data_IF_183035840378
#
_entry.id   IF_183035840378
#
_cell.length_a   1.000
_cell.length_b   1.000
_cell.length_c   1.000
_cell.angle_alpha   90.00
_cell.angle_beta   90.00
_cell.angle_gamma   90.00
#
_symmetry.space_group_name_H-M   'P 1'
#
loop_
_entity.id
_entity.type
_entity.pdbx_description
1 polymer ?
#
# COMPACT_ATOMS: atom_id res chain seq x y z
N UNK A 1 14.89 -19.89 0.73
CA UNK A 1 15.50 -19.57 -0.74
C UNK A 1 14.38 -20.01 -1.68
N UNK A 2 13.82 -18.89 -1.57
CA UNK A 2 12.45 -19.13 -2.64
C UNK A 2 12.65 -18.43 -3.50
N UNK A 3 13.40 -18.50 -4.74
CA UNK A 3 13.96 -17.32 -5.80
C UNK A 3 12.89 -17.52 -6.88
N UNK A 4 11.65 -18.71 -7.36
CA UNK A 4 11.09 -18.50 -8.50
C UNK A 4 9.17 -18.70 -8.25
N UNK A 5 8.61 -18.63 -7.48
CA UNK A 5 7.49 -18.45 -6.86
C UNK A 5 6.41 -17.91 -7.50
N UNK A 6 6.86 -16.02 -7.59
CA UNK A 6 5.99 -15.24 -7.92
C UNK A 6 5.28 -15.24 -9.42
N UNK A 7 5.94 -15.93 -10.06
CA UNK A 7 5.55 -15.57 -11.51
C UNK A 7 4.78 -17.21 -12.01
N UNK A 8 4.80 -18.24 -11.35
CA UNK A 8 4.03 -19.65 -11.44
C UNK A 8 2.28 -19.33 -10.82
N UNK A 9 2.30 -18.53 -9.76
CA UNK A 9 1.24 -18.25 -9.14
C UNK A 9 0.68 -17.54 -10.00
N UNK A 10 1.20 -16.49 -10.43
CA UNK A 10 0.26 -15.00 -10.98
C UNK A 10 -0.11 -15.83 -12.60
N UNK A 11 0.09 -16.78 -12.89
CA UNK A 11 -0.13 -17.27 -14.31
C UNK A 11 -1.54 -18.70 -13.69
N UNK A 12 -1.28 -18.79 -12.71
CA UNK A 12 -2.19 -19.43 -11.91
C UNK A 12 -3.31 -19.27 -11.32
N UNK A 13 -3.70 -18.01 -11.07
CA UNK A 13 -5.06 -17.45 -10.79
C UNK A 13 -5.49 -16.82 -11.93
N UNK A 14 -6.89 -17.20 -12.43
CA UNK A 14 -7.64 -16.83 -13.31
C UNK A 14 -8.14 -15.35 -13.26
N UNK A 15 -7.41 -14.37 -13.64
CA UNK A 15 -7.33 -13.04 -13.51
C UNK A 15 -8.73 -13.02 -14.30
N UNK A 16 -9.43 -11.66 -13.96
CA UNK A 16 -10.49 -11.04 -14.67
C UNK A 16 -9.25 -10.79 -16.08
N UNK A 17 -9.74 -10.85 -17.13
CA UNK A 17 -9.24 -10.24 -18.55
C UNK A 17 -9.57 -8.80 -18.40
N UNK A 18 -9.00 -7.61 -17.95
CA UNK A 18 -8.80 -6.73 -18.05
C UNK A 18 -7.40 -5.96 -18.02
N UNK A 19 -7.32 -5.02 -19.31
CA UNK A 19 -7.03 -4.26 -19.64
C UNK A 19 -5.29 -4.45 -18.85
N UNK A 20 -4.72 -4.75 -20.25
CA UNK A 20 -3.22 -4.78 -19.41
C UNK A 20 -2.64 -3.10 -19.51
N UNK A 21 -3.25 -2.91 -18.05
CA UNK A 21 -2.21 -1.80 -17.76
C UNK A 21 -1.67 -2.82 -16.70
N UNK A 22 -0.15 -3.09 -17.54
CA UNK A 22 0.60 -3.19 -16.15
C UNK A 22 0.39 -2.45 -15.36
N UNK A 23 1.01 -2.56 -14.25
CA UNK A 23 1.81 -1.77 -13.25
C UNK A 23 3.17 -0.67 -13.65
N UNK A 24 2.97 -0.46 -14.96
CA UNK A 24 3.64 0.78 -15.67
C UNK A 24 2.92 1.69 -14.89
N UNK A 25 3.54 2.78 -14.25
CA UNK A 25 2.67 4.15 -13.79
C UNK A 25 3.49 5.00 -14.95
N UNK A 26 2.37 4.90 -15.73
CA UNK A 26 2.30 6.05 -17.26
C UNK A 26 2.46 7.63 -16.47
N UNK A 27 3.45 8.13 -16.75
CA UNK A 27 4.07 9.75 -16.69
C UNK A 27 2.47 9.73 -17.69
N UNK A 28 2.13 10.70 -17.06
CA UNK A 28 0.66 11.37 -18.13
C UNK A 28 1.49 12.31 -18.78
N UNK A 29 1.66 12.08 -19.70
CA UNK A 29 2.68 12.95 -20.54
C UNK A 29 1.35 13.85 -21.48
N UNK A 30 1.09 14.73 -20.92
CA UNK A 30 0.13 15.34 -21.86
C UNK A 30 0.67 16.65 -22.46
N UNK A 31 1.45 16.07 -23.45
CA UNK A 31 1.57 17.73 -24.85
C UNK A 31 0.54 18.39 -25.11
N UNK A 32 0.65 19.50 -24.27
CA UNK A 32 0.31 20.48 -24.86
C UNK A 32 1.27 21.48 -25.59
N UNK A 33 1.07 21.56 -26.98
CA UNK A 33 1.97 22.44 -27.49
C UNK A 33 1.40 23.67 -26.75
N UNK A 34 2.15 24.47 -26.06
CA UNK A 34 1.79 26.01 -26.29
C UNK A 34 3.55 26.72 -26.35
N UNK A 35 3.62 27.40 -27.28
CA UNK A 35 5.26 28.76 -27.36
C UNK A 35 4.93 29.38 -26.45
N UNK A 36 5.92 29.78 -25.40
CA UNK A 36 6.50 30.51 -24.18
C UNK A 36 7.71 30.79 -24.59
N UNK A 37 7.58 32.75 -24.44
CA UNK A 37 9.04 33.10 -25.31
C UNK A 37 10.33 33.33 -24.18
N UNK A 38 11.35 33.46 -24.61
CA UNK A 38 12.48 33.17 -24.10
C UNK A 38 12.53 34.43 -22.98
N UNK A 39 13.17 33.72 -22.08
CA UNK A 39 13.53 35.18 -21.09
C UNK A 39 15.30 34.79 -21.15
N UNK A 40 15.83 35.95 -21.13
CA UNK A 40 17.73 35.97 -21.03
C UNK A 40 17.67 36.44 -19.95
N UNK A 41 18.77 35.48 -18.82
CA UNK A 41 18.99 35.68 -17.67
C UNK A 41 20.14 36.28 -17.37
N UNK A 42 20.34 37.47 -17.22
CA UNK A 42 21.90 38.32 -17.21
C UNK A 42 22.10 37.61 -15.64
N UNK A 43 23.29 37.29 -15.92
CA UNK A 43 24.69 36.83 -14.22
C UNK A 43 25.16 38.22 -14.02
N UNK A 44 24.40 38.22 -12.69
CA UNK A 44 25.08 39.46 -11.68
C UNK A 44 25.70 38.65 -10.61
N UNK A 45 27.44 38.98 -10.27
CA UNK A 45 27.85 38.50 -9.41
C UNK A 45 27.68 38.71 -8.16
N UNK A 46 27.73 38.40 -7.13
CA UNK A 46 27.62 38.58 -5.84
C UNK A 46 28.82 38.50 -4.95
N UNK A 47 29.25 39.13 -4.43
CA UNK A 47 30.39 38.92 -3.71
C UNK A 47 30.10 38.78 -2.26
N UNK A 48 30.90 37.92 -1.16
CA UNK A 48 30.57 37.60 0.31
C UNK A 48 31.26 38.40 0.88
N UNK A 49 29.87 38.38 1.76
CA UNK A 49 30.39 39.77 3.57
C UNK A 49 30.07 38.50 4.39
N UNK A 50 30.63 38.25 5.23
CA UNK A 50 31.16 37.68 6.54
C UNK A 50 30.29 38.81 7.50
N UNK A 51 29.03 38.34 8.53
CA UNK A 51 28.42 38.84 9.47
C UNK A 51 28.93 38.12 10.74
N UNK A 52 28.86 38.36 12.05
CA UNK A 52 29.94 37.62 12.83
C UNK A 52 28.39 37.18 13.74
N UNK A 53 28.70 36.49 14.56
CA UNK A 53 28.45 34.77 16.00
C UNK A 53 28.25 36.11 16.65
N UNK A 54 26.24 36.44 17.30
CA UNK A 54 25.91 36.98 18.52
C UNK A 54 26.03 35.70 19.37
N UNK A 55 26.51 35.66 20.49
CA UNK A 55 26.10 35.02 21.59
C UNK A 55 25.28 35.71 22.71
N UNK A 56 23.95 34.34 22.87
CA UNK A 56 22.93 34.73 24.18
C UNK A 56 22.97 33.88 25.33
N UNK A 57 22.52 34.15 26.09
CA UNK A 57 23.18 33.77 27.35
C UNK A 57 21.39 32.56 27.95
N UNK A 58 21.95 31.26 28.25
CA UNK A 58 20.83 30.55 29.03
C UNK A 58 20.59 31.20 30.12
N UNK A 59 18.63 31.61 30.13
CA UNK A 59 17.96 31.61 31.50
C UNK A 59 17.10 30.70 31.84
N UNK A 60 17.09 30.35 32.80
CA UNK A 60 16.99 29.17 33.87
C UNK A 60 15.02 29.74 34.17
N UNK A 61 14.25 28.44 34.01
CA UNK A 61 12.77 28.67 34.15
C UNK A 61 12.85 27.33 35.07
N UNK A 62 12.18 27.96 36.17
CA UNK A 62 11.31 26.79 37.31
C UNK A 62 10.34 25.92 36.65
N UNK A 63 10.60 25.10 38.01
CA UNK A 63 9.25 23.64 37.93
C UNK A 63 8.10 24.12 38.23
N UNK A 64 7.01 24.11 38.04
CA UNK A 64 5.95 24.52 38.63
C UNK A 64 5.20 22.82 38.85
N UNK A 65 4.99 22.26 39.75
CA UNK A 65 3.98 20.55 40.07
C UNK A 65 2.59 21.16 39.48
N UNK A 66 2.31 20.66 39.27
CA UNK A 66 0.33 20.82 39.74
C UNK A 66 -0.29 19.23 39.41
N UNK A 67 -0.73 19.12 40.19
CA UNK A 67 -1.51 17.05 40.75
C UNK A 67 -2.79 16.72 39.73
N UNK A 68 -2.43 15.35 39.88
CA UNK A 68 -3.27 14.42 38.96
C UNK A 68 -4.91 14.49 39.65
N UNK A 69 -5.68 14.93 39.24
CA UNK A 69 -7.20 14.58 38.54
C UNK A 69 -7.63 13.43 37.90
N UNK A 70 -8.34 12.22 38.73
CA UNK A 70 -8.60 11.05 38.57
C UNK A 70 -10.12 11.82 37.81
N UNK A 71 -10.12 10.60 36.37
CA UNK A 71 -11.68 10.91 35.76
C UNK A 71 -11.79 9.37 35.15
N UNK A 72 -12.96 8.71 35.90
CA UNK A 72 -13.58 7.48 36.09
C UNK A 72 -14.48 7.39 34.39
N UNK A 73 -13.68 6.30 33.62
CA UNK A 73 -14.34 5.73 33.08
C UNK A 73 -16.04 5.51 32.73
N UNK A 74 -16.53 6.17 31.86
CA UNK A 74 -18.07 5.49 31.12
C UNK A 74 -18.19 5.41 29.50
N UNK A 75 -18.07 4.40 29.39
CA UNK A 75 -19.03 3.83 28.44
C UNK A 75 -19.91 4.12 27.80
N UNK A 76 -20.23 4.84 26.68
CA UNK A 76 -20.87 4.94 25.61
C UNK A 76 -21.18 5.21 24.17
N UNK A 77 -21.52 4.30 23.43
CA UNK A 77 -22.08 3.94 22.12
C UNK A 77 -21.61 4.81 21.07
N UNK A 78 -21.49 3.87 19.93
CA UNK A 78 -21.14 4.63 18.45
C UNK A 78 -22.10 5.28 17.85
N UNK A 79 -21.51 6.52 16.88
CA UNK A 79 -22.59 7.15 16.55
C UNK A 79 -22.52 6.40 15.28
N UNK A 80 -23.55 6.44 14.74
CA UNK A 80 -24.33 6.37 13.09
C UNK A 80 -24.03 6.92 12.12
N UNK A 81 -23.47 6.27 11.55
CA UNK A 81 -23.35 7.13 9.86
C UNK A 81 -24.68 7.71 9.36
N UNK A 82 -24.48 9.30 9.15
CA UNK A 82 -25.24 9.59 8.75
C UNK A 82 -24.85 9.88 6.89
N UNK A 83 -25.64 9.36 6.35
CA UNK A 83 -25.11 9.72 4.94
C UNK A 83 -25.76 11.05 4.40
N UNK A 84 -24.99 12.52 4.47
CA UNK A 84 -24.91 13.51 3.81
C UNK A 84 -24.53 14.01 2.29
N UNK A 85 -25.71 13.82 1.92
CA UNK A 85 -25.47 14.60 0.11
C UNK A 85 -24.38 15.12 -0.32
N UNK A 86 -23.45 14.81 -1.45
CA UNK A 86 -22.55 15.62 -1.55
C UNK A 86 -23.02 17.09 -1.89
N UNK A 87 -22.30 18.29 -0.86
CA UNK A 87 -22.67 19.20 -1.47
C UNK A 87 -21.99 20.21 -2.19
N UNK A 88 -22.45 20.91 -2.76
CA UNK A 88 -21.92 22.11 -4.02
C UNK A 88 -20.00 22.35 -4.08
N UNK A 89 -20.02 22.62 -4.82
CA UNK A 89 -18.43 22.81 -5.08
C UNK A 89 -17.53 24.16 -3.89
N UNK A 90 -19.00 24.89 -3.77
CA UNK A 90 -18.40 26.11 -2.29
C UNK A 90 -18.84 25.46 -1.33
N UNK A 91 -19.51 24.24 -0.74
CA UNK A 91 -19.70 23.52 0.47
C UNK A 91 -18.38 22.83 0.60
N UNK A 92 -17.59 22.24 -0.44
CA UNK A 92 -16.15 21.61 -0.37
C UNK A 92 -15.12 22.83 0.05
N UNK A 93 -15.28 23.89 -0.44
CA UNK A 93 -14.09 25.39 -0.22
C UNK A 93 -14.87 25.39 1.72
N UNK A 94 -15.80 25.57 1.98
CA UNK A 94 -15.93 25.49 4.20
C UNK A 94 -15.64 24.06 4.17
N UNK A 95 -15.02 23.02 3.93
CA UNK A 95 -14.59 22.25 4.62
C UNK A 95 -13.09 22.40 4.63
N UNK A 96 -12.71 22.94 3.84
CA UNK A 96 -11.08 23.52 4.31
C UNK A 96 -10.93 24.80 5.65
N UNK A 97 -11.50 24.33 6.48
CA UNK A 97 -11.27 24.96 7.75
C UNK A 97 -9.58 24.69 8.56
N UNK A 98 -9.27 25.52 8.38
CA UNK A 98 -7.70 25.76 8.89
C UNK A 98 -7.66 24.70 10.07
N UNK A 99 -7.19 23.81 9.78
CA UNK A 99 -6.93 22.50 11.33
C UNK A 99 -5.81 23.30 12.07
N UNK A 100 -5.12 24.07 11.44
CA UNK A 100 -3.84 24.78 12.17
C UNK A 100 -3.29 26.36 11.74
N UNK A 101 -3.24 27.16 12.59
CA UNK A 101 -2.67 28.28 12.40
C UNK A 101 -1.72 29.20 11.63
N UNK A 102 -1.15 28.32 11.27
CA UNK A 102 0.27 28.30 10.31
C UNK A 102 -0.13 27.52 9.46
N UNK A 103 -1.00 26.91 8.88
CA UNK A 103 -0.91 26.45 7.77
C UNK A 103 -2.62 27.05 6.90
N UNK A 104 -1.72 27.74 6.08
CA UNK A 104 -2.86 28.40 4.90
C UNK A 104 -3.56 27.77 4.25
N UNK A 105 -4.67 27.81 3.94
CA UNK A 105 -5.35 26.36 2.70
C UNK A 105 -4.86 27.00 1.31
N UNK A 106 -4.24 27.51 0.59
CA UNK A 106 -2.79 27.19 -0.50
C UNK A 106 -1.65 27.23 0.19
N UNK A 107 -1.68 26.72 1.04
CA UNK A 107 -0.10 26.26 1.45
C UNK A 107 0.21 24.36 0.37
N UNK A 108 1.11 24.35 0.09
CA UNK A 108 1.23 23.11 -1.11
C UNK A 108 0.83 21.42 -0.68
N UNK A 109 1.17 21.82 0.56
CA UNK A 109 0.90 20.78 1.22
C UNK A 109 -0.33 20.55 2.47
N UNK A 110 -1.04 21.29 2.31
CA UNK A 110 -2.62 21.84 3.43
C UNK A 110 -3.36 20.58 2.98
N UNK A 111 -3.28 19.67 2.23
CA UNK A 111 -4.55 18.87 2.34
C UNK A 111 -3.69 17.57 2.68
N UNK A 112 -2.52 17.16 2.60
CA UNK A 112 -1.78 16.17 3.32
C UNK A 112 -1.68 16.35 4.77
N UNK A 113 -1.28 17.36 4.93
CA UNK A 113 -1.38 17.85 6.69
C UNK A 113 -2.57 17.41 6.97
N UNK A 114 -3.58 17.69 6.50
CA UNK A 114 -5.39 17.95 7.04
C UNK A 114 -5.03 16.12 7.40
N UNK A 115 -5.13 15.56 6.27
CA UNK A 115 -5.57 14.18 5.72
C UNK A 115 -4.56 13.36 6.98
N UNK A 116 -3.62 13.39 6.98
CA UNK A 116 -2.22 12.63 7.71
C UNK A 116 -3.08 13.17 9.37
N UNK A 117 -2.98 14.22 9.43
CA UNK A 117 -3.78 14.73 11.12
C UNK A 117 -5.02 13.90 11.30
N UNK A 118 -5.80 14.09 10.53
CA UNK A 118 -7.56 13.12 11.02
C UNK A 118 -7.28 11.64 11.13
N UNK A 119 -6.34 11.38 9.92
CA UNK A 119 -5.93 9.73 10.39
C UNK A 119 -4.92 9.37 11.84
N UNK A 120 -4.42 10.65 12.44
CA UNK A 120 -3.56 10.44 13.83
C UNK A 120 -2.49 10.08 13.34
N UNK A 121 -1.76 9.43 12.05
CA UNK A 121 -1.03 9.59 11.41
C UNK A 121 0.75 10.46 11.91
N UNK A 122 0.12 11.76 12.42
CA UNK A 122 0.79 13.08 12.84
C UNK A 122 -0.06 14.10 13.42
N UNK A 123 0.60 14.91 14.48
CA UNK A 123 0.05 15.52 15.26
C UNK A 123 0.68 17.21 15.05
N UNK A 124 -0.29 18.13 15.59
CA UNK A 124 0.16 19.59 15.62
C UNK A 124 0.55 19.42 16.85
N UNK A 125 0.80 20.63 17.20
CA UNK A 125 1.49 21.05 18.81
C UNK A 125 0.21 21.63 19.47
N UNK A 126 0.17 22.06 20.96
CA UNK A 126 -1.16 22.41 21.85
C UNK A 126 -1.05 24.00 21.82
N UNK A 127 -0.11 24.61 20.82
CA UNK A 127 -0.51 26.13 20.54
C UNK A 127 -1.42 26.31 19.06
N UNK A 128 -1.78 25.18 18.52
CA UNK A 128 -2.17 25.26 17.64
C UNK A 128 -1.66 25.77 16.16
N UNK A 129 -0.41 24.88 16.05
CA UNK A 129 0.17 25.14 15.20
C UNK A 129 0.62 23.55 14.58
N UNK A 130 1.24 23.26 13.13
CA UNK A 130 1.41 22.32 12.84
C UNK A 130 3.05 22.52 12.50
N UNK A 131 3.77 23.43 12.40
CA UNK A 131 5.19 23.86 12.17
C UNK A 131 5.62 23.20 10.78
N UNK A 132 4.81 23.54 9.65
CA UNK A 132 5.21 23.02 8.66
C UNK A 132 6.59 22.80 7.78
N UNK A 133 7.48 23.84 8.17
CA UNK A 133 8.51 23.78 7.56
C UNK A 133 10.26 23.73 9.14
N UNK A 134 9.36 22.74 9.47
CA UNK A 134 10.11 22.43 11.07
C UNK A 134 10.99 21.14 10.55
N UNK A 135 12.43 20.68 10.54
CA UNK A 135 13.05 19.66 10.52
C UNK A 135 12.42 18.33 11.55
N UNK A 136 12.44 17.33 10.97
CA UNK A 136 11.96 16.21 11.88
C UNK A 136 13.16 15.82 12.61
N UNK A 137 12.77 15.43 13.55
CA UNK A 137 13.89 14.18 14.81
C UNK A 137 13.77 12.69 13.84
N UNK A 138 14.53 12.48 14.46
CA UNK A 138 14.55 10.33 13.79
C UNK A 138 13.84 9.91 14.80
N UNK A 139 13.36 10.40 16.21
CA UNK A 139 12.06 10.16 17.06
C UNK A 139 10.96 10.07 16.38
N UNK A 140 10.89 11.71 15.72
CA UNK A 140 9.76 11.64 15.28
C UNK A 140 8.80 11.13 14.37
N UNK A 141 10.08 10.91 13.74
CA UNK A 141 9.84 9.64 12.18
C UNK A 141 9.39 8.63 12.94
N UNK A 142 10.20 8.08 13.73
CA UNK A 142 10.11 6.72 14.41
C UNK A 142 8.74 6.72 14.49
N UNK A 143 7.83 7.75 15.12
CA UNK A 143 6.44 7.98 15.61
C UNK A 143 5.62 7.66 14.30
N UNK A 144 5.83 8.50 13.66
CA UNK A 144 5.11 8.81 12.07
C UNK A 144 5.21 7.18 11.67
N UNK A 145 6.14 6.07 11.50
CA UNK A 145 6.50 5.11 10.83
C UNK A 145 5.45 4.02 11.87
N UNK A 146 5.47 4.26 13.02
CA UNK A 146 4.62 3.14 14.33
C UNK A 146 3.29 3.65 14.03
N UNK A 147 3.14 4.82 14.16
CA UNK A 147 1.39 5.30 13.59
C UNK A 147 0.87 4.64 12.40
N UNK A 148 1.57 4.45 11.35
CA UNK A 148 1.41 3.85 9.99
C UNK A 148 1.20 2.43 9.97
N UNK A 149 2.43 1.84 10.72
CA UNK A 149 2.31 0.57 10.92
C UNK A 149 1.06 -0.05 11.63
N UNK A 150 0.57 0.95 12.92
CA UNK A 150 -0.51 0.89 13.84
C UNK A 150 -1.08 -0.95 14.24
N UNK A 151 0.49 -1.59 14.35
CA UNK A 151 0.26 -3.18 15.16
C UNK A 151 0.03 -2.98 16.67
N UNK A 152 -0.50 -1.85 16.92
CA UNK A 152 -0.92 -1.87 18.59
C UNK A 152 0.52 -1.76 19.30
N UNK A 153 0.27 -1.56 20.64
CA UNK A 153 1.49 -1.28 21.91
C UNK A 153 1.87 -2.55 22.28
N UNK A 154 3.09 -3.13 21.60
CA UNK A 154 3.46 -3.69 22.10
C UNK A 154 4.26 -3.39 23.64
N UNK A 155 4.21 -3.90 24.80
CA UNK A 155 4.91 -3.53 25.86
C UNK A 155 6.65 -3.51 25.77
N UNK A 156 6.85 -2.43 26.54
CA UNK A 156 8.45 -2.03 26.30
C UNK A 156 8.97 -2.83 27.23
N UNK A 157 9.88 -4.16 26.91
CA UNK A 157 10.35 -5.08 27.93
C UNK A 157 12.15 -4.14 28.25
N UNK A 158 12.99 -3.58 27.00
CA UNK A 158 14.37 -2.94 26.75
C UNK A 158 14.23 -2.44 25.71
N UNK A 159 15.37 -1.41 25.67
CA UNK A 159 15.51 -1.45 24.18
C UNK A 159 16.96 -1.47 23.95
N UNK A 160 17.16 -1.69 22.74
CA UNK A 160 18.94 -2.33 22.32
C UNK A 160 19.90 -1.11 21.70
N UNK A 161 19.41 0.29 22.10
CA UNK A 161 19.89 1.25 22.01
C UNK A 161 19.96 1.67 23.43
N UNK A 162 21.12 1.71 23.81
CA UNK A 162 22.16 2.25 24.96
C UNK A 162 21.93 3.95 25.32
N UNK A 163 20.90 5.02 24.08
CA UNK A 163 20.29 6.01 24.47
C UNK A 163 19.16 6.37 24.55
N UNK A 164 17.96 4.65 24.77
CA UNK A 164 16.57 5.05 24.73
C UNK A 164 16.44 4.75 25.93
N UNK A 165 16.11 5.66 26.67
CA UNK A 165 15.43 4.83 28.17
C UNK A 165 13.71 4.60 28.08
N UNK A 166 13.56 3.79 28.71
CA UNK A 166 11.84 3.44 28.74
C UNK A 166 10.63 4.51 29.29
N UNK A 167 11.75 5.63 30.15
CA UNK A 167 10.34 6.68 29.81
C UNK A 167 10.62 7.89 29.16
N UNK A 168 11.28 7.43 27.70
CA UNK A 168 11.21 8.62 26.88
C UNK A 168 10.11 8.29 25.92
N UNK A 169 9.08 9.53 25.11
CA UNK A 169 8.47 9.86 25.30
C UNK A 169 8.21 8.51 23.63
N UNK A 170 9.53 8.55 23.11
CA UNK A 170 9.35 7.76 21.75
C UNK A 170 9.78 6.26 22.09
N UNK A 171 9.52 5.91 23.05
CA UNK A 171 10.85 4.98 23.06
C UNK A 171 10.02 3.28 22.53
N UNK A 172 8.78 3.13 23.13
CA UNK A 172 8.20 2.37 22.31
C UNK A 172 7.63 2.30 20.65
N UNK A 173 7.90 3.80 20.39
CA UNK A 173 8.08 4.03 19.09
C UNK A 173 8.87 3.41 17.77
N UNK A 174 10.13 4.12 18.63
CA UNK A 174 11.66 3.38 18.50
C UNK A 174 11.63 2.07 17.94
N UNK A 175 11.49 1.46 18.96
CA UNK A 175 11.74 -0.32 19.19
C UNK A 175 10.52 -1.22 18.42
N UNK A 176 9.68 -0.42 18.15
CA UNK A 176 8.34 -1.16 17.31
C UNK A 176 9.20 -1.03 15.46
N UNK A 177 9.39 0.31 15.25
CA UNK A 177 9.81 0.17 13.92
C UNK A 177 11.62 -0.30 13.70
N UNK A 178 12.06 -0.36 14.73
CA UNK A 178 13.76 -0.89 14.86
C UNK A 178 13.14 -2.36 14.93
N UNK A 179 12.14 -2.79 15.44
CA UNK A 179 11.93 -4.70 15.41
C UNK A 179 11.52 -5.36 13.80
N UNK A 180 10.53 -3.86 13.07
CA UNK A 180 10.23 -4.25 12.28
C UNK A 180 11.42 -4.10 10.58
N UNK A 181 12.38 -4.02 11.23
CA UNK A 181 13.71 -2.92 10.43
C UNK A 181 13.15 -1.54 9.43
N UNK A 182 12.40 -1.13 9.83
CA UNK A 182 11.90 0.21 9.36
C UNK A 182 13.17 0.78 9.73
N UNK A 183 13.42 1.33 10.87
CA UNK A 183 14.71 2.18 11.20
C UNK A 183 15.80 1.60 11.79
N UNK A 184 16.65 1.66 11.45
CA UNK A 184 17.93 1.12 12.01
C UNK A 184 18.95 2.19 13.26
N UNK A 185 19.37 1.59 13.80
CA UNK A 185 20.08 2.79 14.71
C UNK A 185 21.80 2.68 14.20
N UNK A 186 22.68 3.10 14.97
CA UNK A 186 23.63 3.22 14.24
C UNK A 186 24.88 2.14 14.43
N UNK A 187 25.89 1.77 13.84
CA UNK A 187 26.70 0.49 14.78
C UNK A 187 27.23 0.96 16.06
N UNK A 188 27.09 1.44 16.58
CA UNK A 188 27.53 2.15 18.14
C UNK A 188 26.68 1.92 19.28
N UNK A 189 25.70 0.94 18.72
CA UNK A 189 24.47 0.76 19.13
C UNK A 189 23.71 1.73 19.92
N UNK A 190 23.54 2.67 19.32
CA UNK A 190 23.27 4.57 19.46
C UNK A 190 21.61 4.64 18.10
N UNK A 191 20.86 4.80 18.76
CA UNK A 191 19.30 5.80 17.70
C UNK A 191 19.74 7.03 17.51
N UNK A 192 20.30 7.60 18.28
CA UNK A 192 20.10 9.27 18.49
C UNK A 192 18.71 10.38 17.75
N UNK A 193 18.28 9.95 19.27
CA UNK A 193 16.34 10.39 18.82
C UNK A 193 16.39 11.66 18.21
N UNK A 194 17.33 12.62 18.84
CA UNK A 194 17.22 14.21 18.73
C UNK A 194 17.81 14.10 17.19
N UNK A 195 18.43 13.69 16.59
CA UNK A 195 19.28 13.86 15.62
C UNK A 195 18.19 14.59 14.17
N UNK A 196 18.25 15.35 13.95
CA UNK A 196 17.65 15.60 12.17
C UNK A 196 17.80 14.65 11.14
N UNK A 197 17.03 14.46 10.51
CA UNK A 197 16.52 13.26 9.60
C UNK A 197 16.71 14.09 7.87
N UNK A 198 18.57 13.74 7.15
CA UNK A 198 17.86 13.98 5.68
C UNK A 198 17.16 13.62 5.05
N UNK A 199 16.93 14.40 3.97
CA UNK A 199 16.54 13.58 3.05
C UNK A 199 16.20 12.14 2.42
N UNK A 200 17.05 12.02 2.14
CA UNK A 200 17.72 10.54 1.90
C UNK A 200 17.91 9.65 2.87
N UNK A 201 18.05 9.87 4.10
CA UNK A 201 17.90 8.85 5.03
C UNK A 201 16.15 8.82 5.14
N UNK A 202 15.22 9.54 5.35
CA UNK A 202 13.76 9.40 5.40
C UNK A 202 13.61 8.88 3.97
N UNK A 203 13.84 8.81 2.60
CA UNK A 203 13.88 7.63 1.61
C UNK A 203 13.93 6.59 2.04
N UNK A 204 15.27 5.95 2.53
CA UNK A 204 15.41 4.98 3.05
C UNK A 204 14.38 4.60 4.28
N UNK A 205 14.32 5.31 4.84
CA UNK A 205 13.01 4.61 5.74
C UNK A 205 11.82 4.48 5.52
N UNK A 206 11.25 5.20 4.18
CA UNK A 206 9.99 4.89 3.84
C UNK A 206 9.87 3.66 2.77
N UNK A 207 11.06 3.83 2.21
CA UNK A 207 11.51 2.68 1.40
C UNK A 207 11.48 1.32 2.22
N UNK A 208 12.33 1.27 3.05
CA UNK A 208 12.19 -0.25 4.34
C UNK A 208 10.71 -0.41 4.55
N UNK A 209 10.09 0.36 5.15
CA UNK A 209 8.58 0.01 5.24
C UNK A 209 7.41 -0.47 3.79
N UNK A 210 7.85 0.36 2.89
CA UNK A 210 7.05 -0.82 1.84
C UNK A 210 7.97 -1.70 1.43
N UNK A 211 8.91 -2.03 1.88
CA UNK A 211 9.53 -3.28 1.73
C UNK A 211 8.79 -4.78 3.44
N UNK A 212 8.94 -3.58 4.20
CA UNK A 212 8.17 -4.42 5.40
C UNK A 212 6.88 -4.95 5.28
N UNK A 213 5.82 -4.39 4.37
CA UNK A 213 4.74 -4.80 4.00
C UNK A 213 4.93 -5.56 2.28
N UNK A 214 6.17 -6.44 2.36
CA UNK A 214 6.59 -7.52 1.21
C UNK A 214 6.35 -7.23 -0.09
N UNK A 215 7.02 -5.38 0.01
CA UNK A 215 6.58 -5.75 -1.60
C UNK A 215 8.30 -5.84 -1.80
N UNK A 216 8.53 -5.97 -3.19
CA UNK A 216 9.73 -5.69 -3.65
C UNK A 216 9.65 -5.74 -5.41
N UNK A 217 10.70 -5.33 -6.11
CA UNK A 217 10.45 -4.72 -6.86
C UNK A 217 11.24 -5.76 -8.17
N UNK A 218 9.77 -6.65 -9.09
CA UNK A 218 9.98 -7.26 -9.63
C UNK A 218 11.30 -7.69 -10.56
N UNK A 219 11.45 -5.95 -11.52
CA UNK A 219 12.46 -5.78 -12.40
C UNK A 219 13.16 -4.38 -11.70
N UNK A 220 14.33 -4.44 -11.07
CA UNK A 220 15.11 -3.36 -10.55
C UNK A 220 15.75 -2.38 -11.52
N UNK A 221 15.90 -2.88 -13.45
CA UNK A 221 16.23 -2.13 -13.96
C UNK A 221 15.12 -1.22 -14.53
N UNK A 222 13.88 -1.01 -14.06
CA UNK A 222 12.92 0.50 -14.13
C UNK A 222 13.56 1.18 -13.42
N UNK A 223 14.30 0.83 -12.40
CA UNK A 223 14.65 2.09 -11.58
C UNK A 223 15.58 2.70 -12.38
N UNK A 224 16.38 2.49 -13.33
CA UNK A 224 17.55 2.93 -14.07
C UNK A 224 16.81 4.54 -14.99
N UNK A 225 15.84 4.22 -15.04
CA UNK A 225 15.26 5.07 -15.83
C UNK A 225 14.94 6.82 -14.77
N UNK A 226 15.08 6.43 -13.49
CA UNK A 226 14.53 7.70 -12.66
C UNK A 226 15.67 8.33 -11.87
N UNK A 227 16.09 9.50 -12.36
CA UNK A 227 17.24 10.03 -12.08
C UNK A 227 16.85 11.65 -11.54
N UNK A 228 17.63 11.91 -10.79
CA UNK A 228 17.35 13.24 -10.11
C UNK A 228 18.21 14.31 -10.65
N UNK A 229 18.34 15.14 -10.83
CA UNK A 229 19.68 16.66 -11.47
C UNK A 229 21.06 16.36 -10.57
N UNK A 230 20.82 16.37 -8.73
CA UNK A 230 22.03 16.06 -8.40
C UNK A 230 22.02 14.49 -7.79
N UNK A 231 21.59 13.91 -8.82
CA UNK A 231 21.66 12.04 -8.22
C UNK A 231 23.07 12.00 -7.62
N UNK A 232 24.30 12.54 -8.38
CA UNK A 232 25.72 12.19 -7.83
C UNK A 232 25.45 12.45 -6.32
N UNK A 233 24.82 12.97 -5.46
CA UNK A 233 24.93 13.47 -4.22
C UNK A 233 23.74 12.82 -3.45
N UNK A 234 23.79 12.07 -4.21
CA UNK A 234 22.64 10.81 -3.45
C UNK A 234 23.41 9.97 -2.40
N UNK A 235 23.70 9.45 -1.48
CA UNK A 235 24.19 8.69 -1.13
C UNK A 235 24.62 7.02 -1.68
N UNK A 236 25.21 6.46 -2.30
CA UNK A 236 24.96 4.85 -2.84
C UNK A 236 24.36 4.17 -2.11
N UNK A 237 23.74 4.31 -0.61
CA UNK A 237 23.12 2.85 0.24
C UNK A 237 21.47 3.75 0.04
N UNK A 238 21.57 5.10 -0.42
CA UNK A 238 19.97 5.80 -0.84
C UNK A 238 19.42 5.72 -2.06
N UNK A 239 20.31 4.88 -3.23
CA UNK A 239 19.78 5.54 -4.57
C UNK A 239 18.75 4.97 -5.00
N UNK A 240 18.51 3.55 -4.30
CA UNK A 240 17.52 2.54 -4.57
C UNK A 240 16.59 3.39 -4.11
N UNK A 241 16.15 3.51 -2.86
CA UNK A 241 15.13 3.73 -2.12
C UNK A 241 14.56 5.31 -2.51
N UNK A 242 15.78 6.06 -3.03
CA UNK A 242 15.43 7.08 -3.72
C UNK A 242 14.74 7.07 -4.85
N UNK A 243 14.89 6.07 -5.70
CA UNK A 243 14.45 5.85 -7.20
C UNK A 243 13.11 5.54 -6.89
N UNK A 244 13.02 4.23 -5.94
CA UNK A 244 11.63 3.31 -5.79
C UNK A 244 10.36 3.87 -5.23
N UNK A 245 10.86 5.15 -4.47
CA UNK A 245 9.87 6.14 -4.01
C UNK A 245 9.27 6.75 -5.03
N UNK A 246 9.89 7.19 -5.72
CA UNK A 246 9.73 7.98 -7.14
C UNK A 246 9.19 6.76 -7.93
N UNK A 247 9.42 5.69 -8.41
CA UNK A 247 8.93 4.86 -9.37
C UNK A 247 7.13 4.41 -9.23
N UNK A 248 7.03 4.44 -7.46
CA UNK A 248 6.00 3.83 -7.05
C UNK A 248 5.40 5.49 -6.65
N UNK A 249 5.52 6.86 -7.19
CA UNK A 249 4.75 8.27 -6.81
C UNK A 249 4.68 8.61 -5.40
N UNK A 250 5.14 7.88 -4.32
CA UNK A 250 5.16 7.95 -2.86
C UNK A 250 5.92 8.81 -2.87
N UNK A 251 6.55 10.01 -3.55
CA UNK A 251 7.70 11.01 -3.05
C UNK A 251 7.11 12.11 -3.98
N UNK A 252 7.04 13.25 -2.98
CA UNK A 252 6.29 14.54 -3.65
C UNK A 252 7.65 15.28 -5.03
N UNK A 253 8.89 14.47 -4.73
CA UNK A 253 10.04 14.95 -5.48
C UNK A 253 10.04 14.52 -7.29
N UNK A 254 9.87 15.01 -8.01
CA UNK A 254 9.76 14.72 -9.42
C UNK A 254 10.94 14.32 -10.34
N UNK A 255 11.52 13.30 -10.53
CA UNK A 255 12.42 12.85 -11.64
C UNK A 255 12.99 14.04 -12.70
N UNK A 256 14.12 14.45 -12.76
CA UNK A 256 14.52 15.40 -13.06
C UNK A 256 14.93 16.82 -12.79
N UNK A 257 14.12 16.90 -11.51
CA UNK A 257 14.27 17.70 -10.60
C UNK A 257 15.34 17.64 -9.20
N UNK A 258 16.09 18.79 -8.98
CA UNK A 258 17.13 18.44 -7.53
C UNK A 258 15.86 17.48 -6.75
N UNK A 259 16.88 16.77 -5.94
CA UNK A 259 16.32 15.71 -4.70
C UNK A 259 16.63 16.80 -3.75
N UNK A 260 17.88 17.21 -3.27
CA UNK A 260 18.51 17.93 -2.19
C UNK A 260 19.04 16.74 -1.14
N UNK A 261 19.56 15.92 -1.03
CA UNK A 261 19.68 14.46 -0.06
C UNK A 261 20.01 14.73 0.96
N UNK A 262 21.30 15.45 1.16
CA UNK A 262 21.58 16.13 2.50
C UNK A 262 20.51 17.32 3.36
N UNK A 263 19.56 17.82 2.34
CA UNK A 263 18.78 18.79 3.05
C UNK A 263 17.73 18.27 4.64
N UNK A 264 17.62 18.51 5.84
CA UNK A 264 16.72 17.53 6.71
C UNK A 264 15.20 17.79 5.97
N UNK A 265 14.49 16.57 6.12
CA UNK A 265 13.13 16.38 5.67
C UNK A 265 12.48 17.66 6.78
N UNK A 266 11.77 18.42 6.06
CA UNK A 266 10.86 18.64 6.49
C UNK A 266 8.86 18.17 7.30
N UNK A 267 8.55 19.22 8.57
CA UNK A 267 7.56 18.03 8.58
C UNK A 267 6.26 18.09 7.66
N UNK A 268 6.04 19.30 6.53
CA UNK A 268 5.64 18.85 5.57
C UNK A 268 5.75 17.96 4.46
N UNK A 269 6.62 18.16 4.47
CA UNK A 269 7.21 16.85 3.00
C UNK A 269 6.95 15.58 3.92
N UNK A 270 7.72 14.87 5.28
CA UNK A 270 7.04 13.86 5.69
C UNK A 270 5.15 13.48 5.76
N UNK A 271 4.93 14.46 6.03
CA UNK A 271 2.90 14.33 5.84
C UNK A 271 2.73 14.26 4.12
N UNK A 272 3.58 14.87 2.98
CA UNK A 272 3.17 14.61 2.15
C UNK A 272 3.35 13.09 1.59
N UNK A 273 4.53 12.58 1.86
CA UNK A 273 4.75 11.37 1.61
C UNK A 273 4.23 10.16 2.58
N UNK A 274 4.05 10.49 3.75
CA UNK A 274 3.21 9.53 4.24
C UNK A 274 1.73 9.84 3.66
N UNK A 275 0.65 10.65 3.21
CA UNK A 275 -0.18 11.29 2.53
C UNK A 275 -0.03 10.20 1.61
N UNK A 276 0.75 10.28 0.67
CA UNK A 276 0.96 9.58 -0.70
C UNK A 276 1.23 8.14 -0.56
N UNK A 277 1.64 7.64 0.26
CA UNK A 277 1.95 5.79 1.32
C UNK A 277 0.72 5.08 1.83
N UNK A 278 -0.07 5.94 2.09
CA UNK A 278 -1.30 5.60 2.92
C UNK A 278 -2.86 6.02 2.65
N UNK A 279 -2.99 7.12 2.11
CA UNK A 279 -3.91 7.99 1.72
C UNK A 279 -4.46 8.41 0.57
N UNK A 280 -3.89 8.10 -0.58
CA UNK A 280 -4.18 8.25 -1.95
C UNK A 280 -5.15 6.99 -2.48
N UNK A 281 -5.68 6.80 -3.76
CA UNK A 281 -6.34 5.91 -4.71
C UNK A 281 -4.76 4.82 -5.20
N UNK A 282 -4.01 5.23 -5.36
CA UNK A 282 -3.00 4.77 -5.67
C UNK A 282 -2.20 4.15 -4.53
N UNK A 283 -2.38 4.57 -3.25
CA UNK A 283 -1.79 3.74 -1.93
C UNK A 283 -3.03 2.68 -2.02
N UNK A 284 -3.97 2.91 -2.04
CA UNK A 284 -4.97 2.04 -1.86
C UNK A 284 -5.44 0.58 -2.86
N UNK A 285 -4.60 1.23 -3.93
CA UNK A 285 -4.27 -0.28 -5.21
C UNK A 285 -2.84 -0.67 -5.21
N UNK A 286 -2.42 -0.09 -4.61
CA UNK A 286 -0.73 -0.69 -4.00
C UNK A 286 -0.92 -1.57 -3.04
N UNK A 287 -1.46 -1.63 -2.06
CA UNK A 287 -1.92 -1.94 -0.65
C UNK A 287 -3.11 -3.26 -1.36
N UNK A 288 -3.67 -2.97 -1.72
CA UNK A 288 -4.65 -4.50 -2.41
C UNK A 288 -4.01 -5.06 -3.25
N UNK A 289 -2.86 -4.80 -4.14
CA UNK A 289 -2.12 -5.41 -5.01
C UNK A 289 -0.94 -6.35 -3.86
N UNK A 290 -0.61 -5.56 -2.87
CA UNK A 290 0.06 -6.65 -1.75
C UNK A 290 -0.54 -7.84 -0.87
N UNK A 291 -1.72 -7.24 -0.82
CA UNK A 291 -2.68 -8.34 0.22
C UNK A 291 -3.03 -9.58 -0.98
N UNK A 292 -3.33 -9.02 -1.95
CA UNK A 292 -3.32 -10.06 -3.06
C UNK A 292 -2.63 -11.09 -2.95
N UNK A 293 -1.40 -10.40 -3.02
CA UNK A 293 -0.31 -10.94 -3.09
C UNK A 293 0.29 -12.23 -1.84
N UNK A 294 0.19 -11.37 -1.17
CA UNK A 294 0.15 -12.23 0.48
C UNK A 294 -1.05 -13.38 0.34
N UNK A 295 -1.64 -13.28 -0.05
CA UNK A 295 -3.02 -14.25 0.61
C UNK A 295 -2.79 -15.79 -0.04
N UNK A 296 -2.88 -14.73 -1.51
CA UNK A 296 -1.99 -15.72 -2.83
C UNK A 296 -0.98 -16.95 -2.27
N UNK A 297 -0.02 -16.35 -2.11
CA UNK A 297 1.15 -16.84 -1.48
C UNK A 297 1.00 -18.04 -0.58
N UNK A 298 0.47 -17.41 0.53
CA UNK A 298 0.06 -18.49 1.76
C UNK A 298 -0.80 -19.35 1.07
N UNK A 299 -1.67 -19.59 0.54
CA UNK A 299 -2.73 -20.32 0.21
C UNK A 299 -1.63 -21.37 -0.76
N UNK A 300 -1.18 -20.88 -1.66
CA UNK A 300 -0.54 -22.03 -2.82
C UNK A 300 0.37 -22.60 -1.49
N UNK A 301 1.53 -22.13 -0.61
CA UNK A 301 2.44 -22.84 0.37
C UNK A 301 1.21 -24.14 0.93
N UNK A 302 0.58 -23.18 1.45
CA UNK A 302 -0.30 -24.35 2.34
C UNK A 302 -0.77 -25.75 1.16
N UNK A 303 -1.84 -25.42 0.01
CA UNK A 303 -2.02 -26.24 -1.05
C UNK A 303 -1.03 -27.05 -1.70
N UNK A 304 0.48 -26.90 -1.83
CA UNK A 304 1.41 -27.44 -1.93
C UNK A 304 2.33 -28.67 -0.95
N UNK A 305 1.92 -27.94 0.28
CA UNK A 305 2.38 -28.68 1.20
C UNK A 305 1.59 -29.71 1.83
N UNK A 306 -0.06 -29.42 1.43
CA UNK A 306 -0.88 -30.26 1.57
C UNK A 306 -0.93 -31.32 1.19
N UNK A 307 -1.32 -31.01 -0.39
CA UNK A 307 -1.42 -32.04 -1.51
C UNK A 307 0.10 -32.80 -1.99
N UNK A 308 0.89 -32.10 -1.52
CA UNK A 308 2.21 -32.85 -1.64
C UNK A 308 2.62 -32.73 -3.28
N UNK A 309 3.20 -31.50 -3.84
CA UNK A 309 3.37 -30.81 -4.96
C UNK A 309 4.95 -30.69 -5.47
N UNK A 310 5.47 -30.57 -4.16
CA UNK A 310 6.88 -30.29 -4.00
C UNK A 310 7.17 -29.27 -4.63
N UNK A 311 6.85 -28.27 -4.28
CA UNK A 311 7.24 -26.72 -4.85
C UNK A 311 6.91 -26.33 -6.11
N UNK A 312 6.03 -27.67 -7.39
CA UNK A 312 5.24 -27.30 -8.47
C UNK A 312 4.22 -26.91 -8.09
N UNK A 313 3.72 -26.02 -8.08
CA UNK A 313 2.35 -25.61 -7.82
C UNK A 313 1.32 -25.53 -9.10
N UNK A 314 2.48 -25.85 -10.77
CA UNK A 314 1.86 -26.21 -11.65
C UNK A 314 0.92 -27.20 -11.67
N UNK A 315 0.60 -28.00 -10.93
CA UNK A 315 0.27 -29.44 -10.79
C UNK A 315 -1.25 -28.83 -10.01
N UNK A 316 -1.48 -28.08 -9.20
CA UNK A 316 -2.91 -27.82 -8.86
C UNK A 316 -3.35 -27.20 -10.47
N UNK A 317 -3.13 -26.69 -11.62
CA UNK A 317 -3.87 -26.60 -12.80
C UNK A 317 -4.69 -28.15 -12.92
N UNK A 318 -4.73 -28.97 -12.35
CA UNK A 318 -5.53 -30.24 -12.78
C UNK A 318 -6.17 -30.55 -12.00
N UNK A 319 -6.12 -30.36 -10.33
CA UNK A 319 -6.80 -30.48 -8.97
C UNK A 319 -7.92 -29.62 -8.81
N UNK A 320 -7.10 -28.02 -9.24
CA UNK A 320 -8.74 -27.30 -8.91
C UNK A 320 -8.15 -25.87 -9.98
N UNK A 321 -8.83 -24.86 -8.84
CA UNK A 321 -8.65 -23.46 -9.78
C UNK A 321 -8.64 -22.53 -8.47
N UNK A 322 -7.93 -21.66 -8.80
CA UNK A 322 -7.45 -19.89 -7.88
C UNK A 322 -8.11 -18.86 -8.82
N UNK A 323 -9.00 -18.21 -8.23
CA UNK A 323 -9.31 -17.29 -9.15
C UNK A 323 -9.98 -15.93 -7.69
N UNK A 324 -10.25 -14.82 -8.32
CA UNK A 324 -10.55 -13.48 -7.63
C UNK A 324 -12.11 -13.20 -7.75
N UNK A 325 -13.08 -13.12 -6.91
CA UNK A 325 -13.86 -13.04 -6.89
C UNK A 325 -14.58 -11.98 -5.76
N UNK A 326 -15.02 -10.95 -5.70
CA UNK A 326 -15.80 -10.47 -4.57
C UNK A 326 -14.87 -9.92 -3.41
N UNK A 327 -13.93 -9.91 -3.93
CA UNK A 327 -12.97 -9.50 -3.05
C UNK A 327 -12.06 -10.66 -2.04
N UNK A 328 -12.30 -11.73 -2.23
CA UNK A 328 -12.17 -13.15 -1.95
C UNK A 328 -11.31 -13.91 -2.93
N UNK A 329 -10.16 -14.62 -2.44
CA UNK A 329 -9.77 -15.72 -2.90
C UNK A 329 -10.48 -17.07 -3.10
N UNK A 330 -10.22 -17.06 -4.16
CA UNK A 330 -11.32 -18.89 -4.21
C UNK A 330 -10.11 -19.46 -4.27
N UNK A 331 -10.28 -21.16 -3.47
CA UNK A 331 -9.42 -22.12 -3.63
C UNK A 331 -10.94 -23.01 -4.01
N UNK A 332 -11.32 -23.32 -5.53
CA UNK A 332 -11.77 -24.43 -5.90
C UNK A 332 -11.23 -25.48 -6.46
N UNK A 333 -11.43 -27.14 -5.40
CA UNK A 333 -10.65 -28.14 -5.84
C UNK A 333 -11.98 -29.06 -6.68
N UNK A 334 -11.50 -29.77 -7.27
CA UNK A 334 -12.65 -31.38 -8.54
C UNK A 334 -12.66 -32.09 -7.41
N UNK A 335 -11.63 -32.78 -6.54
CA UNK A 335 -11.31 -33.60 -5.60
C UNK A 335 -12.16 -33.10 -4.46
N UNK A 336 -12.83 -33.80 -3.96
CA UNK A 336 -14.07 -33.44 -2.60
C UNK A 336 -12.65 -33.42 -1.13
N UNK A 337 -11.83 -34.57 -1.14
CA UNK A 337 -11.27 -35.19 0.05
C UNK A 337 -10.15 -34.26 0.15
N UNK A 338 -9.88 -33.72 -1.41
CA UNK A 338 -8.60 -32.91 -1.05
C UNK A 338 -9.21 -31.34 -0.87
N UNK A 339 -10.48 -31.16 -1.10
CA UNK A 339 -11.13 -29.64 -0.66
C UNK A 339 -10.96 -29.99 0.74
N UNK A 340 -11.49 -30.56 1.35
CA UNK A 340 -11.90 -30.83 2.63
C UNK A 340 -10.34 -30.60 3.61
N UNK A 341 -9.16 -31.34 3.01
CA UNK A 341 -7.76 -31.57 3.97
C UNK A 341 -7.19 -30.04 3.32
N UNK A 342 -7.24 -29.37 2.47
CA UNK A 342 -7.00 -28.07 2.04
C UNK A 342 -6.99 -27.21 2.74
N UNK A 343 -9.15 -27.17 3.32
CA UNK A 343 -9.61 -26.59 4.32
C UNK A 343 -9.19 -26.49 5.80
N UNK A 344 -8.89 -27.88 6.39
CA UNK A 344 -8.44 -27.98 7.19
C UNK A 344 -6.97 -27.63 7.50
N UNK A 345 -6.56 -27.61 6.48
CA UNK A 345 -4.80 -26.91 6.85
C UNK A 345 -4.95 -25.30 6.79
N UNK A 346 -5.84 -24.95 6.61
CA UNK A 346 -5.81 -23.49 6.15
C UNK A 346 -6.47 -23.00 7.96
N UNK A 347 -7.55 -23.70 8.21
CA UNK A 347 -7.86 -23.49 9.68
C UNK A 347 -6.93 -23.78 11.09
N UNK A 348 -5.96 -24.66 10.35
CA UNK A 348 -5.02 -25.03 11.39
C UNK A 348 -4.20 -23.72 11.52
N UNK A 349 -4.29 -22.96 10.64
CA UNK A 349 -3.15 -22.22 10.62
C UNK A 349 -3.44 -20.85 11.67
N UNK A 350 -4.83 -20.43 11.35
CA UNK A 350 -5.36 -19.49 12.86
C UNK A 350 -4.76 -18.04 12.22
N UNK A 351 -4.68 -18.10 10.84
CA UNK A 351 -4.21 -16.89 9.80
C UNK A 351 -5.32 -15.58 9.92
N UNK A 352 -5.78 -14.53 10.09
CA UNK A 352 -6.98 -14.03 10.25
C UNK A 352 -7.15 -13.26 8.82
N UNK A 353 -5.78 -12.94 8.22
CA UNK A 353 -5.97 -12.76 6.62
C UNK A 353 -6.63 -13.91 5.86
N UNK A 354 -5.78 -15.10 6.22
CA UNK A 354 -6.77 -15.56 5.07
C UNK A 354 -8.05 -16.36 5.77
N UNK A 355 -8.41 -16.49 6.82
CA UNK A 355 -9.71 -16.38 7.05
C UNK A 355 -10.72 -15.30 7.08
N UNK A 356 -10.29 -14.25 6.17
CA UNK A 356 -10.74 -13.04 6.15
C UNK A 356 -11.13 -13.08 4.31
N UNK A 357 -10.15 -13.59 3.62
CA UNK A 357 -9.68 -13.60 2.59
C UNK A 357 -10.02 -14.54 1.51
N UNK A 358 -9.88 -15.70 2.18
CA UNK A 358 -10.06 -16.84 0.91
C UNK A 358 -11.32 -17.73 1.62
N UNK A 359 -12.03 -18.19 0.43
CA UNK A 359 -12.90 -18.94 0.29
C UNK A 359 -12.23 -20.80 -0.26
N UNK A 360 -12.68 -21.73 0.58
CA UNK A 360 -12.18 -23.31 -0.03
C UNK A 360 -13.10 -23.94 -0.54
N UNK A 361 -13.29 -24.47 -1.54
CA UNK A 361 -14.84 -25.17 -2.06
C UNK A 361 -14.31 -26.39 -2.92
N UNK A 362 -15.54 -27.13 -3.37
CA UNK A 362 -15.11 -28.00 -4.18
C UNK A 362 -16.06 -27.69 -5.07
N UNK A 363 -15.38 -27.67 -6.66
CA UNK A 363 -15.61 -27.11 -7.95
C UNK A 363 -15.53 -28.44 -8.68
N UNK A 364 -16.16 -28.21 -9.48
CA UNK A 364 -16.29 -29.07 -10.95
C UNK A 364 -15.40 -29.35 -11.88
N UNK A 365 -14.63 -27.88 -12.36
CA UNK A 365 -13.79 -27.88 -13.68
C UNK A 365 -12.68 -27.22 -12.87
N UNK A 366 -11.48 -27.86 -13.17
CA UNK A 366 -9.76 -27.65 -13.31
C UNK A 366 -9.39 -26.16 -13.51
N UNK A 367 -8.29 -25.38 -13.21
CA UNK A 367 -7.64 -24.46 -13.78
C UNK A 367 -7.42 -24.88 -15.43
N UNK A 368 -7.10 -26.26 -15.81
CA UNK A 368 -6.41 -26.68 -17.10
C UNK A 368 -7.58 -26.32 -17.75
N UNK A 369 -9.48 -26.87 -17.74
CA UNK A 369 -10.51 -26.92 -18.12
C UNK A 369 -10.61 -25.64 -18.41
N UNK A 370 -10.94 -24.58 -17.66
CA UNK A 370 -10.92 -23.28 -17.50
C UNK A 370 -10.40 -22.58 -18.19
N UNK A 371 -9.28 -22.30 -18.65
CA UNK A 371 -8.39 -22.01 -19.83
C UNK A 371 -8.31 -22.43 -20.82
N UNK A 372 -8.84 -23.57 -21.19
CA UNK A 372 -8.86 -23.98 -22.63
C UNK A 372 -10.30 -23.69 -22.99
N UNK A 373 -11.45 -23.65 -21.92
CA UNK A 373 -12.48 -23.04 -22.42
C UNK A 373 -12.77 -21.65 -22.59
N UNK A 374 -11.73 -20.56 -21.73
CA UNK A 374 -11.41 -18.94 -21.86
C UNK A 374 -11.09 -19.10 -23.29
N UNK A 375 -9.80 -19.46 -23.90
CA UNK A 375 -9.57 -19.63 -25.57
C UNK A 375 -10.83 -19.55 -26.03
N UNK A 376 -11.11 -20.87 -26.45
CA UNK A 376 -11.93 -20.73 -26.96
C UNK A 376 -13.41 -20.20 -27.39
N UNK A 377 -13.65 -19.72 -26.28
CA UNK A 377 -14.70 -18.49 -26.26
C UNK A 377 -14.12 -17.52 -26.27
N UNK A 378 -12.85 -16.59 -26.33
CA UNK A 378 -12.70 -15.34 -26.69
C UNK A 378 -12.64 -15.46 -28.49
N UNK A 379 -12.33 -16.38 -28.70
CA UNK A 379 -11.98 -16.79 -30.22
C UNK A 379 -13.80 -17.01 -30.75
N UNK A 380 -14.86 -17.35 -30.29
CA UNK A 380 -16.43 -17.55 -30.68
C UNK A 380 -16.43 -16.27 -30.66
N UNK A 381 -16.42 -15.56 -28.95
CA UNK A 381 -17.16 -14.36 -29.25
C UNK A 381 -16.54 -13.34 -30.31
N UNK A 382 -15.61 -12.91 -30.65
CA UNK A 382 -14.91 -12.13 -31.57
C UNK A 382 -15.07 -12.61 -32.73
N UNK A 383 -15.69 -13.93 -33.03
CA UNK A 383 -15.98 -14.21 -34.24
C UNK A 383 -17.29 -13.78 -34.40
N UNK A 384 -18.42 -13.61 -33.61
CA UNK A 384 -19.42 -13.34 -33.33
C UNK A 384 -20.59 -11.93 -33.09
N UNK A 385 -19.13 -10.99 -32.29
CA UNK A 385 -19.38 -10.09 -32.22
C UNK A 385 -18.34 -9.14 -32.43
N UNK A 386 -17.80 -8.98 -33.83
CA UNK A 386 -16.55 -8.41 -34.15
C UNK A 386 -16.43 -7.10 -33.40
N UNK A 387 -17.37 -6.25 -33.33
CA UNK A 387 -17.25 -4.83 -32.58
C UNK A 387 -17.57 -4.57 -31.33
N UNK A 388 -17.85 -5.90 -30.54
CA UNK A 388 -18.12 -5.94 -28.98
C UNK A 388 -17.01 -6.58 -28.11
N UNK A 389 -16.88 -6.09 -26.83
CA UNK A 389 -15.73 -5.82 -26.26
C UNK A 389 -15.99 -6.68 -24.89
N UNK A 390 -15.08 -7.60 -24.63
CA UNK A 390 -15.17 -8.81 -23.28
C UNK A 390 -14.87 -7.78 -22.60
N UNK A 391 -15.84 -7.57 -21.26
CA UNK A 391 -15.92 -6.90 -19.94
C UNK A 391 -14.97 -7.36 -19.33
N UNK A 392 -15.22 -8.88 -18.63
CA UNK A 392 -14.84 -9.86 -17.73
C UNK A 392 -14.71 -11.26 -18.24
N UNK A 393 -14.02 -12.27 -17.81
CA UNK A 393 -14.03 -13.57 -17.73
C UNK A 393 -14.07 -14.07 -16.50
N UNK A 394 -15.00 -14.83 -16.03
CA UNK A 394 -14.71 -15.32 -14.32
C UNK A 394 -15.33 -16.56 -14.13
N UNK A 395 -14.70 -17.25 -13.43
CA UNK A 395 -15.90 -18.69 -13.19
C UNK A 395 -17.05 -18.29 -11.94
N UNK A 396 -17.78 -19.30 -12.24
CA UNK A 396 -18.90 -18.91 -11.42
C UNK A 396 -18.10 -19.44 -10.25
N UNK A 397 -18.95 -19.25 -8.89
CA UNK A 397 -18.81 -19.78 -7.35
C UNK A 397 -18.37 -21.23 -6.83
N UNK A 398 -18.90 -22.30 -7.96
CA UNK A 398 -18.78 -23.62 -7.84
C UNK A 398 -17.97 -23.98 -9.08
N UNK A 399 -17.12 -23.27 -9.62
CA UNK A 399 -16.56 -23.67 -11.18
C UNK A 399 -17.29 -24.39 -12.09
N UNK A 400 -18.58 -24.38 -12.07
CA UNK A 400 -19.32 -25.58 -12.72
C UNK A 400 -19.01 -24.92 -14.59
N UNK A 401 -19.17 -23.23 -14.49
CA UNK A 401 -19.14 -22.54 -15.50
C UNK A 401 -18.09 -21.18 -15.46
N UNK A 402 -17.73 -20.88 -16.94
CA UNK A 402 -17.25 -19.91 -17.35
C UNK A 402 -18.16 -18.95 -17.62
N UNK A 403 -18.13 -17.51 -16.70
CA UNK A 403 -18.79 -17.03 -17.24
C UNK A 403 -18.02 -15.87 -17.79
N UNK A 404 -18.44 -15.06 -19.55
CA UNK A 404 -18.04 -14.27 -20.00
C UNK A 404 -19.04 -13.03 -19.89
N UNK A 405 -18.63 -11.72 -19.21
CA UNK A 405 -19.25 -10.46 -19.25
C UNK A 405 -19.08 -9.69 -20.58
N UNK A 406 -20.19 -9.36 -21.79
CA UNK A 406 -19.57 -8.15 -22.77
C UNK A 406 -20.30 -7.14 -22.62
N UNK A 407 -20.35 -6.23 -23.71
CA UNK A 407 -20.65 -4.75 -23.88
C UNK A 407 -21.99 -5.17 -24.81
N UNK A 408 -21.75 -6.19 -25.67
CA UNK A 408 -22.51 -6.65 -26.74
C UNK A 408 -22.85 -7.99 -26.21
N UNK A 409 -24.08 -8.48 -26.55
CA UNK A 409 -24.39 -10.17 -26.89
C UNK A 409 -25.65 -10.01 -27.50
N UNK A 410 -25.66 -10.48 -28.53
CA UNK A 410 -26.58 -11.14 -29.43
C UNK A 410 -27.42 -12.27 -29.31
N UNK A 411 -28.42 -12.38 -29.52
CA UNK A 411 -29.49 -13.99 -29.90
C UNK A 411 -28.23 -15.50 -30.42
N UNK A 412 -28.16 -14.90 -31.23
CA UNK A 412 -26.99 -15.67 -32.16
C UNK A 412 -25.83 -16.05 -31.53
N UNK A 413 -25.01 -15.30 -30.93
CA UNK A 413 -24.21 -15.57 -30.12
C UNK A 413 -24.31 -16.08 -29.15
N UNK A 414 -25.48 -16.21 -27.97
CA UNK A 414 -25.88 -17.13 -27.00
C UNK A 414 -26.63 -18.50 -27.55
N UNK A 415 -27.09 -18.55 -28.44
CA UNK A 415 -26.85 -19.59 -29.22
C UNK A 415 -26.03 -20.85 -29.93
N UNK A 416 -24.86 -19.71 -30.08
CA UNK A 416 -23.38 -20.73 -30.61
C UNK A 416 -22.68 -20.92 -29.19
N UNK A 417 -22.74 -20.24 -28.19
CA UNK A 417 -22.05 -20.54 -27.31
C UNK A 417 -22.87 -21.37 -26.60
N UNK A 418 -24.10 -21.81 -26.81
CA UNK A 418 -24.64 -22.88 -25.78
C UNK A 418 -24.55 -24.23 -26.86
N UNK A 419 -24.66 -24.16 -28.03
CA UNK A 419 -24.20 -24.73 -28.83
C UNK A 419 -22.66 -25.78 -28.52
N UNK A 420 -21.69 -25.12 -28.35
CA UNK A 420 -20.04 -25.58 -28.39
C UNK A 420 -19.58 -25.79 -26.83
N UNK A 421 -20.51 -25.05 -26.12
CA UNK A 421 -19.91 -25.62 -24.60
C UNK A 421 -20.67 -25.84 -23.72
N UNK A 422 -22.37 -26.10 -24.31
CA UNK A 422 -23.57 -26.69 -23.11
C UNK A 422 -23.48 -25.35 -22.25
N UNK A 423 -23.44 -25.76 -21.01
CA UNK A 423 -23.54 -24.94 -19.62
C UNK A 423 -21.83 -24.89 -19.12
N UNK A 424 -21.15 -25.01 -19.68
CA UNK A 424 -19.58 -24.30 -19.26
C UNK A 424 -19.08 -23.55 -19.55
N UNK A 425 -19.68 -22.66 -20.23
CA UNK A 425 -19.07 -21.39 -20.75
C UNK A 425 -21.06 -20.48 -20.85
N UNK A 426 -20.85 -19.24 -20.43
CA UNK A 426 -22.19 -18.26 -20.21
C UNK A 426 -21.75 -17.32 -20.99
N UNK A 427 -22.37 -16.92 -21.63
CA UNK A 427 -21.53 -15.35 -22.06
C UNK A 427 -23.47 -14.39 -22.04
N UNK A 428 -22.68 -13.17 -21.04
CA UNK A 428 -23.92 -12.77 -21.35
C UNK A 428 -23.69 -10.69 -21.10
N UNK A 429 -24.88 -9.86 -21.23
CA UNK A 429 -24.57 -8.55 -20.61
C UNK A 429 -24.53 -8.24 -19.60
N UNK A 430 -23.45 -7.13 -18.89
CA UNK A 430 -23.65 -6.68 -17.09
C UNK A 430 -24.93 -6.79 -17.24
N UNK A 431 -24.90 -7.28 -15.69
CA UNK A 431 -26.43 -7.50 -14.96
C UNK A 431 -26.08 -6.26 -14.18
N UNK A 432 -27.69 -5.70 -14.47
CA UNK A 432 -27.46 -4.40 -13.07
C UNK A 432 -26.63 -4.87 -11.67
N UNK A 433 -25.45 -4.36 -11.27
CA UNK A 433 -24.71 -4.75 -10.20
C UNK A 433 -26.05 -4.09 -9.14
N UNK A 434 -26.66 -5.22 -8.31
CA UNK A 434 -27.38 -4.97 -7.12
C UNK A 434 -25.70 -4.35 -6.07
N UNK A 435 -25.78 -2.89 -6.34
CA UNK A 435 -24.26 -2.52 -5.48
C UNK A 435 -24.16 -2.49 -4.35
N UNK A 436 -24.47 -3.49 -3.84
CA UNK A 436 -24.05 -3.29 -2.60
C UNK A 436 -23.29 -2.67 -2.40
N UNK A 437 -22.53 -1.42 -2.10
CA UNK A 437 -21.70 -0.77 -2.00
C UNK A 437 -20.71 -1.55 -1.33
N UNK A 438 -19.71 -1.73 -1.97
CA UNK A 438 -18.30 -2.23 -1.59
C UNK A 438 -18.02 -1.53 0.08
N UNK A 439 -18.32 -1.89 0.80
CA UNK A 439 -17.81 -1.68 1.89
C UNK A 439 -16.49 -1.59 1.81
N UNK A 440 -16.46 -0.02 1.82
CA UNK A 440 -14.62 0.20 1.60
C UNK A 440 -13.75 -0.61 1.91
N UNK A 441 -13.39 -1.12 1.23
CA UNK A 441 -12.00 -2.28 1.84
C UNK A 441 -11.58 -1.35 2.96
N UNK A 442 -11.78 -1.32 4.56
CA UNK A 442 -11.24 -1.27 5.61
C UNK A 442 -10.38 -2.21 5.53
N UNK A 443 -9.02 -1.49 4.46
CA UNK A 443 -7.90 -2.07 5.22
C UNK A 443 -7.65 -2.92 6.07
N UNK A 444 -7.67 -4.53 6.36
CA UNK A 444 -7.14 -4.82 7.63
C UNK A 444 -5.60 -4.04 7.61
N UNK A 445 -5.42 -3.07 7.91
CA UNK A 445 -3.69 -2.87 8.29
C UNK A 445 -3.09 -4.32 8.07
N UNK A 446 -1.88 -4.33 7.94
CA UNK A 446 -0.99 -5.72 7.56
C UNK A 446 -1.23 -6.48 8.96
N UNK A 447 -1.73 -7.61 8.89
CA UNK A 447 -2.11 -8.56 9.96
C UNK A 447 -0.99 -7.95 11.08
N UNK A 448 -1.71 -8.19 12.21
CA UNK A 448 -0.46 -8.08 13.65
C UNK A 448 -0.35 -9.20 13.50
N UNK A 449 1.32 -9.48 13.21
CA UNK A 449 2.29 -10.55 13.16
C UNK A 449 2.56 -10.42 14.74
N UNK A 450 2.30 -11.36 15.59
CA UNK A 450 2.63 -11.79 16.69
C UNK A 450 3.79 -12.41 16.75
N UNK A 451 5.05 -11.29 16.47
CA UNK A 451 6.44 -12.18 16.71
C UNK A 451 6.73 -12.23 17.93
N UNK A 452 6.21 -13.37 18.31
CA UNK A 452 6.44 -14.30 20.06
C UNK A 452 7.14 -15.22 19.28
N UNK A 453 8.46 -14.35 19.75
CA UNK A 453 9.60 -15.77 19.54
C UNK A 453 9.23 -16.95 20.43
N UNK A 454 8.88 -18.04 20.36
CA UNK A 454 8.83 -19.11 20.57
C UNK A 454 10.32 -20.07 20.40
N UNK A 455 11.43 -19.77 20.48
CA UNK A 455 12.57 -20.01 21.26
C UNK A 455 13.14 -19.63 22.33
N UNK A 456 12.07 -20.37 23.07
CA UNK A 456 12.64 -20.77 24.72
C UNK A 456 11.90 -22.29 25.40
N UNK A 457 12.80 -23.48 24.49
CA UNK A 457 12.81 -24.45 25.82
C UNK A 457 14.45 -25.18 25.07
#
# INVERSE_FOLDING_TARGET
MYKNTPYALRALVLGTLLTTTGLGFASANTTTTTHAPAITVETTKMETTKAPMAKTDATKMETTKTEAANVKSTNTASPAIVNTSIGTSQDIQKIRAHIFTDVPSDFWAANSISTVTKANLMKGYSDGTFRPNQPMTREEVAALFNNITDDGTAAFLSSKFKDITSDRWSALAIESVARKNIISGYGDDTYKPEKYMSRQEFAVVADNYIHYLGYTTEDPTVLDNIAYGDQKFVAPWAQDAVRELAYLGFTNYAPGTLFNPEKYVTRAEAAEIAYRMTQTEQALAFHNTLFKQQVENKTATIIDKTLGYGNDFTKFRQDGALFWDGGKLHASLTDKKKAEAVAHAIAETQDPQLESALVVSQGKLNQAQLEDYQSDAIDLYKAKEPKGNIISIRPNDDTSALIITADSVQKDTVKAFKKKFKNNVVVQLPQPETVKPDAAIQFPLPPRVNYYDTTNK
#
